data_IF_057480943148
#
_entry.id   IF_057480943148
#
_cell.length_a   1.000
_cell.length_b   1.000
_cell.length_c   1.000
_cell.angle_alpha   90.00
_cell.angle_beta   90.00
_cell.angle_gamma   90.00
#
_symmetry.space_group_name_H-M   'P 1'
#
loop_
_entity.id
_entity.type
_entity.pdbx_description
1 polymer ?
#
# COMPACT_ATOMS: atom_id res chain seq x y z
N UNK A 1 -11.17 12.10 -10.24
CA UNK A 1 -9.90 11.82 -9.25
C UNK A 1 -10.46 12.01 -7.47
N UNK A 2 -10.84 13.05 -7.71
CA UNK A 2 -11.62 13.04 -6.25
C UNK A 2 -12.43 11.91 -5.35
N UNK A 3 -13.02 11.27 -6.17
CA UNK A 3 -13.86 9.91 -5.60
C UNK A 3 -12.97 9.08 -4.60
N UNK A 4 -11.99 8.77 -5.81
CA UNK A 4 -11.03 7.68 -4.93
C UNK A 4 -10.30 8.05 -3.83
N UNK A 5 -9.84 9.31 -3.91
CA UNK A 5 -9.36 9.87 -2.68
C UNK A 5 -10.66 10.03 -1.40
N UNK A 6 -11.42 10.40 -1.83
CA UNK A 6 -12.72 10.98 -0.79
C UNK A 6 -13.39 9.73 -0.55
N UNK A 7 -13.32 8.31 -0.97
CA UNK A 7 -13.74 6.82 -0.82
C UNK A 7 -12.51 6.73 -0.16
N UNK A 8 -11.33 6.91 0.35
CA UNK A 8 -10.12 6.46 0.70
C UNK A 8 -10.00 7.18 2.24
N UNK A 9 -10.38 8.58 2.17
CA UNK A 9 -10.08 9.36 3.19
C UNK A 9 -11.67 8.67 4.30
N UNK A 10 -12.77 8.28 3.40
CA UNK A 10 -13.66 7.99 4.26
C UNK A 10 -13.50 6.38 5.16
N UNK A 11 -12.79 5.18 4.11
CA UNK A 11 -12.12 4.41 4.85
C UNK A 11 -11.34 4.69 5.69
N UNK A 12 -10.16 5.33 5.89
CA UNK A 12 -9.60 5.47 6.94
C UNK A 12 -10.05 5.79 8.15
N UNK A 13 -11.52 7.06 8.04
CA UNK A 13 -11.75 7.66 8.98
C UNK A 13 -12.57 6.60 10.11
N UNK A 14 -12.93 5.53 8.96
CA UNK A 14 -14.46 4.54 9.18
C UNK A 14 -13.24 3.58 10.39
N UNK A 15 -12.16 3.25 9.74
CA UNK A 15 -11.12 2.38 10.26
C UNK A 15 -10.28 3.04 11.48
N UNK A 16 -10.15 4.22 11.93
CA UNK A 16 -9.32 4.38 12.65
C UNK A 16 -9.58 3.76 14.15
N UNK A 17 -10.48 3.79 14.50
CA UNK A 17 -10.13 2.61 15.73
C UNK A 17 -9.33 1.26 15.69
N UNK A 18 -9.26 0.66 14.61
CA UNK A 18 -8.96 -0.16 14.34
C UNK A 18 -7.31 0.03 13.83
N UNK A 19 -7.64 0.77 13.01
CA UNK A 19 -5.38 1.63 12.81
C UNK A 19 -5.03 1.84 13.92
N UNK A 20 -5.47 2.32 14.86
CA UNK A 20 -5.36 3.26 16.02
C UNK A 20 -4.73 2.23 16.91
N UNK A 21 -5.92 0.83 17.20
CA UNK A 21 -5.05 -0.07 17.80
C UNK A 21 -3.84 -1.06 16.92
N UNK A 22 -4.38 -1.05 15.68
CA UNK A 22 -2.87 -1.38 15.55
C UNK A 22 -1.56 -0.55 14.98
N UNK A 23 -1.54 0.36 15.23
CA UNK A 23 -0.38 1.83 15.18
C UNK A 23 0.08 1.57 16.95
N UNK A 24 -0.83 1.67 17.82
CA UNK A 24 -0.44 1.36 19.32
C UNK A 24 0.24 -0.04 19.41
N UNK A 25 -0.39 -1.28 19.35
CA UNK A 25 -0.07 -2.54 19.01
C UNK A 25 1.54 -2.42 18.24
N UNK A 26 2.09 -2.02 17.11
CA UNK A 26 3.09 -2.03 16.81
C UNK A 26 4.06 -1.13 17.76
N UNK A 27 3.63 -0.19 18.29
CA UNK A 27 4.75 1.02 18.99
C UNK A 27 4.62 0.09 20.03
N UNK A 28 3.96 -1.03 21.09
CA UNK A 28 3.94 -0.70 21.95
C UNK A 28 4.74 -2.15 22.14
N UNK A 29 5.02 -2.93 20.67
CA UNK A 29 5.98 -3.85 20.52
C UNK A 29 7.34 -3.84 20.23
N UNK A 30 7.36 -2.41 19.96
CA UNK A 30 8.50 -1.97 19.23
C UNK A 30 9.70 -1.52 21.03
N UNK A 31 8.78 -0.78 21.31
CA UNK A 31 8.89 -0.13 22.59
C UNK A 31 9.50 -1.49 23.60
N UNK A 32 8.38 -2.16 23.87
CA UNK A 32 8.86 -3.42 25.01
C UNK A 32 9.96 -4.00 24.35
N UNK A 33 9.79 -4.78 23.13
CA UNK A 33 10.94 -6.04 22.91
C UNK A 33 11.84 -5.24 22.23
N UNK A 34 11.98 -3.88 22.41
CA UNK A 34 13.47 -2.81 21.31
C UNK A 34 14.35 -4.10 20.73
N UNK A 35 13.62 -4.25 19.54
CA UNK A 35 14.64 -5.23 18.93
C UNK A 35 15.81 -4.33 17.97
N UNK A 36 16.88 -5.03 17.88
CA UNK A 36 17.92 -4.79 17.16
C UNK A 36 17.58 -3.85 15.68
N UNK A 37 16.76 -4.26 15.25
CA UNK A 37 16.12 -3.84 13.74
C UNK A 37 14.59 -4.05 13.73
N UNK A 38 14.11 -2.49 14.33
CA UNK A 38 12.72 -1.93 14.27
C UNK A 38 11.91 -2.22 12.62
N UNK A 39 13.11 -2.33 11.47
CA UNK A 39 12.33 -2.71 10.06
C UNK A 39 12.01 -3.71 10.01
N UNK A 40 12.36 -4.70 10.39
CA UNK A 40 11.92 -6.25 10.04
C UNK A 40 10.23 -6.21 11.10
N UNK A 41 9.96 -6.03 11.88
CA UNK A 41 8.60 -5.95 12.79
C UNK A 41 7.57 -5.24 11.99
N UNK A 42 8.48 -4.24 11.97
CA UNK A 42 7.16 -3.13 11.47
C UNK A 42 6.84 -3.43 10.12
N UNK A 43 8.34 -3.59 9.07
CA UNK A 43 7.32 -4.16 7.46
C UNK A 43 6.62 -5.27 7.50
N UNK A 44 6.75 -6.45 8.63
CA UNK A 44 5.62 -7.82 8.85
C UNK A 44 4.28 -7.01 8.68
N UNK A 45 4.65 -6.32 9.90
CA UNK A 45 2.76 -5.93 10.32
C UNK A 45 2.24 -4.84 9.23
N UNK A 46 3.36 -3.81 8.70
CA UNK A 46 2.42 -3.13 7.34
C UNK A 46 2.20 -3.37 6.33
N UNK A 47 2.88 -5.41 5.80
CA UNK A 47 2.49 -5.98 4.67
C UNK A 47 0.94 -6.80 5.21
N UNK A 48 1.16 -7.13 6.13
CA UNK A 48 -0.28 -7.15 6.83
C UNK A 48 -1.62 -6.63 6.36
N UNK A 49 -0.85 -5.33 6.90
CA UNK A 49 -2.09 -4.14 6.90
C UNK A 49 -2.63 -3.48 5.43
N UNK A 50 -1.71 -3.73 4.84
CA UNK A 50 -1.07 -3.53 3.37
C UNK A 50 -2.33 -4.39 2.35
N UNK A 51 -2.27 -6.06 2.86
CA UNK A 51 -3.27 -6.89 2.42
C UNK A 51 -4.39 -6.87 2.72
N UNK A 52 -4.76 -6.50 3.90
CA UNK A 52 -6.54 -6.23 4.05
C UNK A 52 -6.85 -4.66 3.75
N UNK A 53 -6.10 -3.89 3.22
CA UNK A 53 -6.56 -2.38 2.38
C UNK A 53 -6.83 -3.22 0.85
N UNK A 54 -5.78 -3.83 0.29
CA UNK A 54 -6.10 -4.34 -0.62
C UNK A 54 -7.32 -5.61 -1.11
N UNK A 55 -7.77 -6.36 0.18
CA UNK A 55 -8.79 -6.85 0.51
C UNK A 55 -10.06 -6.04 -0.07
N UNK A 56 -10.04 -5.04 0.72
CA UNK A 56 -11.38 -4.09 0.92
C UNK A 56 -11.22 -3.16 -0.46
N UNK A 57 -10.33 -2.73 -1.18
CA UNK A 57 -10.50 -1.97 -2.16
C UNK A 57 -10.84 -2.84 -3.30
N UNK A 58 -10.36 -4.03 -3.63
CA UNK A 58 -10.37 -5.31 -4.53
C UNK A 58 -11.86 -5.80 -4.27
N UNK A 59 -12.29 -6.10 -2.96
CA UNK A 59 -13.34 -7.14 -2.66
C UNK A 59 -14.40 -6.39 -2.10
N UNK A 60 -14.47 -5.01 -1.84
CA UNK A 60 -15.44 -4.34 -0.79
C UNK A 60 -15.32 -5.21 0.73
N UNK A 61 -14.79 -5.86 0.92
CA UNK A 61 -14.76 -6.47 2.09
C UNK A 61 -14.58 -5.78 3.24
N UNK A 62 -14.84 -5.50 4.56
CA UNK A 62 -15.08 -4.74 4.91
C UNK A 62 -13.83 -4.98 6.26
N UNK A 63 -13.08 -3.59 6.98
CA UNK A 63 -11.84 -3.82 7.55
C UNK A 63 -12.36 -4.48 8.90
N UNK A 64 -12.42 -5.75 9.30
CA UNK A 64 -12.81 -6.24 10.61
C UNK A 64 -12.23 -7.83 10.53
N UNK A 65 -11.96 -8.38 11.83
CA UNK A 65 -11.40 -9.84 11.90
C UNK A 65 -11.91 -10.79 12.47
N UNK A 66 -13.57 -10.64 11.64
CA UNK A 66 -14.40 -11.84 12.06
C UNK A 66 -14.60 -11.93 10.32
N UNK A 67 -14.84 -13.78 10.37
CA UNK A 67 -15.02 -14.13 9.10
C UNK A 67 -15.87 -13.54 8.07
N UNK A 68 -15.09 -12.70 7.23
CA UNK A 68 -16.27 -11.92 6.30
C UNK A 68 -16.31 -12.89 4.96
N UNK A 69 -17.34 -13.00 4.46
CA UNK A 69 -17.54 -13.46 3.05
C UNK A 69 -17.41 -12.36 1.92
N UNK A 70 -16.37 -12.92 0.96
CA UNK A 70 -15.90 -12.01 -0.17
C UNK A 70 -17.57 -11.73 -0.66
N UNK A 71 -17.47 -10.75 -1.51
CA UNK A 71 -18.55 -9.92 -2.27
C UNK A 71 -19.14 -11.11 -3.28
N UNK A 72 -20.45 -11.14 -3.52
CA UNK A 72 -20.63 -11.56 -4.55
C UNK A 72 -20.09 -11.42 -6.04
N UNK A 73 -19.65 -12.05 -6.81
CA UNK A 73 -19.03 -12.19 -8.18
C UNK A 73 -17.43 -12.03 -7.84
N UNK A 74 -16.90 -11.53 -6.89
CA UNK A 74 -15.28 -11.68 -6.50
C UNK A 74 -14.93 -12.87 -7.41
N UNK A 75 -13.82 -12.62 -8.19
CA UNK A 75 -12.96 -13.99 -8.68
C UNK A 75 -12.54 -14.84 -7.37
N UNK A 76 -12.40 -16.41 -8.27
CA UNK A 76 -11.85 -17.43 -7.84
C UNK A 76 -10.44 -16.98 -6.79
N UNK A 77 -10.68 -17.14 -5.50
CA UNK A 77 -9.18 -16.64 -4.86
C UNK A 77 -7.92 -17.39 -5.13
N UNK A 78 -6.96 -16.75 -5.81
CA UNK A 78 -5.90 -17.12 -6.20
C UNK A 78 -4.77 -16.69 -5.16
N UNK A 79 -5.15 -16.89 -4.14
CA UNK A 79 -4.50 -16.45 -2.68
C UNK A 79 -2.65 -16.43 -3.04
N UNK A 80 -2.08 -17.62 -3.41
CA UNK A 80 -1.06 -18.07 -3.39
C UNK A 80 -0.10 -17.03 -4.52
N UNK A 81 -1.01 -17.17 -5.63
CA UNK A 81 -0.43 -16.01 -6.76
C UNK A 81 -0.01 -14.56 -6.63
N UNK A 82 -1.63 -14.37 -5.71
CA UNK A 82 -1.30 -12.98 -5.31
C UNK A 82 -0.17 -12.64 -4.02
N UNK A 83 0.26 -13.50 -3.11
CA UNK A 83 1.33 -13.50 -1.96
C UNK A 83 2.32 -13.62 -2.72
N UNK A 84 2.73 -14.55 -4.08
CA UNK A 84 4.23 -14.99 -4.51
C UNK A 84 4.55 -13.44 -5.30
N UNK A 85 3.36 -12.95 -6.24
CA UNK A 85 3.92 -11.83 -7.06
C UNK A 85 3.90 -10.36 -5.59
N UNK A 86 3.27 -10.39 -4.77
CA UNK A 86 3.40 -9.25 -3.83
C UNK A 86 4.85 -9.70 -3.04
N UNK A 87 4.82 -10.61 -3.21
CA UNK A 87 6.24 -10.80 -2.28
C UNK A 87 7.81 -10.54 -3.03
N UNK A 88 7.67 -11.11 -4.66
CA UNK A 88 8.69 -10.65 -5.65
C UNK A 88 8.67 -8.86 -5.86
N UNK A 89 7.18 -8.39 -5.46
CA UNK A 89 7.44 -6.80 -6.08
C UNK A 89 7.60 -5.98 -4.48
N UNK A 90 7.57 -6.49 -3.58
CA UNK A 90 8.33 -6.09 -2.09
C UNK A 90 9.85 -6.28 -2.16
N UNK A 91 10.12 -7.58 -2.59
CA UNK A 91 11.48 -7.72 -2.77
C UNK A 91 12.39 -7.37 -3.97
N UNK A 92 11.83 -7.38 -5.05
CA UNK A 92 12.83 -6.42 -6.10
C UNK A 92 12.50 -5.11 -6.06
N UNK A 93 11.88 -4.14 -5.54
CA UNK A 93 12.14 -3.16 -5.45
C UNK A 93 13.43 -2.71 -4.05
N UNK A 94 12.98 -3.51 -2.95
CA UNK A 94 14.05 -3.69 -2.11
C UNK A 94 15.20 -3.93 -1.75
N UNK A 95 15.30 -5.59 -3.21
CA UNK A 95 16.94 -5.89 -3.50
C UNK A 95 17.53 -4.50 -4.46
N UNK A 96 17.00 -3.98 -5.64
CA UNK A 96 17.30 -2.94 -6.44
C UNK A 96 17.86 -1.48 -5.54
N UNK A 97 17.33 -1.51 -4.52
CA UNK A 97 17.15 0.01 -3.71
C UNK A 97 17.95 -0.57 -2.68
N UNK A 98 18.42 -1.73 -2.51
CA UNK A 98 19.63 -2.43 -1.27
C UNK A 98 21.07 -2.43 -2.03
N UNK A 99 20.78 -3.02 -3.45
CA UNK A 99 21.87 -3.02 -4.21
C UNK A 99 22.49 -1.60 -4.68
N UNK A 100 21.20 -0.73 -4.82
CA UNK A 100 21.75 0.86 -5.27
C UNK A 100 22.23 1.55 -3.45
N UNK A 101 21.59 1.35 -3.07
CA UNK A 101 22.03 1.44 -1.48
C UNK A 101 24.02 1.33 -1.11
N UNK A 102 24.11 -0.07 -1.30
CA UNK A 102 25.21 -0.64 -0.59
C UNK A 102 26.26 -0.05 -2.26
N UNK A 103 25.73 0.16 -3.19
CA UNK A 103 26.66 0.37 -4.39
C UNK A 103 27.23 1.92 -4.39
N UNK A 104 26.20 2.68 -3.28
CA UNK A 104 26.29 3.96 -2.91
C UNK A 104 26.51 4.26 -1.67
N UNK A 105 26.99 3.15 -0.75
CA UNK A 105 27.21 3.30 0.52
C UNK A 105 28.96 4.38 0.82
N UNK A 106 28.55 5.53 1.33
CA UNK A 106 29.76 5.99 1.47
C UNK A 106 30.02 7.74 0.86
N UNK A 107 29.39 7.97 -0.39
CA UNK A 107 29.73 8.78 -1.26
C UNK A 107 28.50 9.97 -0.87
N UNK A 108 27.11 9.81 -0.90
CA UNK A 108 25.97 10.59 -1.65
C UNK A 108 24.97 10.56 0.09
N UNK A 109 24.47 12.34 0.18
CA UNK A 109 23.55 12.80 1.32
C UNK A 109 22.64 11.52 1.49
N UNK A 110 21.83 11.68 2.20
CA UNK A 110 21.08 11.01 2.30
C UNK A 110 19.28 11.20 1.02
N UNK A 111 19.30 12.40 0.90
CA UNK A 111 18.23 13.24 0.34
C UNK A 111 18.51 12.47 -1.54
N UNK A 112 19.75 12.17 -1.96
CA UNK A 112 20.29 11.98 -2.84
C UNK A 112 19.74 9.99 -3.24
N UNK A 113 20.23 9.26 -1.95
CA UNK A 113 19.35 8.04 -2.07
C UNK A 113 17.88 8.03 -2.03
N UNK A 114 17.25 8.71 -1.61
CA UNK A 114 16.04 9.59 -1.53
C UNK A 114 15.54 9.32 -3.02
N UNK A 115 16.10 10.48 -3.78
CA UNK A 115 15.86 10.87 -4.60
C UNK A 115 16.11 9.88 -6.01
N UNK A 116 16.80 8.93 -6.11
CA UNK A 116 17.07 7.82 -7.06
C UNK A 116 16.35 6.80 -6.37
N UNK A 117 16.12 6.31 -5.38
CA UNK A 117 15.13 5.53 -5.49
C UNK A 117 13.70 5.17 -5.39
N UNK A 118 13.13 6.22 -5.04
CA UNK A 118 11.78 7.07 -5.35
C UNK A 118 11.08 6.78 -6.54
N UNK A 119 11.68 7.04 -7.96
CA UNK A 119 11.58 6.96 -9.28
C UNK A 119 11.35 5.36 -9.85
N UNK A 120 12.47 4.74 -9.40
CA UNK A 120 12.08 3.45 -9.15
C UNK A 120 11.71 2.58 -8.45
N UNK A 121 11.15 2.72 -7.12
CA UNK A 121 10.02 1.86 -6.20
C UNK A 121 8.60 2.77 -6.79
N UNK A 122 8.47 4.10 -7.33
CA UNK A 122 7.18 4.67 -7.97
C UNK A 122 7.08 3.35 -9.58
N UNK A 123 8.17 3.54 -10.38
CA UNK A 123 8.16 2.63 -11.61
C UNK A 123 7.27 1.13 -11.09
N UNK A 124 8.29 0.63 -10.14
CA UNK A 124 8.00 -0.76 -9.91
C UNK A 124 6.55 -0.79 -9.59
N UNK A 125 5.64 0.14 -8.65
CA UNK A 125 4.43 0.41 -8.13
C UNK A 125 3.36 0.29 -9.17
N UNK A 126 4.20 1.17 -10.28
CA UNK A 126 3.17 1.38 -11.58
C UNK A 126 2.63 0.25 -12.31
N UNK A 127 4.17 -0.36 -11.98
CA UNK A 127 4.24 -1.71 -13.20
C UNK A 127 3.06 -2.52 -12.21
N UNK A 128 3.32 -2.76 -11.33
CA UNK A 128 2.60 -3.68 -9.74
C UNK A 128 1.08 -3.21 -10.10
N UNK A 129 0.60 -1.89 -10.28
CA UNK A 129 -0.93 -1.91 -10.58
C UNK A 129 -1.13 -2.11 -11.97
N UNK A 130 -1.14 -2.44 -12.84
CA UNK A 130 -0.81 -2.55 -14.31
C UNK A 130 -0.68 -3.70 -15.21
N UNK A 131 0.36 -4.59 -14.78
CA UNK A 131 1.13 -5.81 -15.41
C UNK A 131 0.84 -6.62 -14.97
N UNK A 132 0.34 -6.95 -13.56
CA UNK A 132 -0.64 -8.18 -13.15
C UNK A 132 -1.66 -8.39 -13.84
N UNK A 133 -2.53 -7.43 -13.75
CA UNK A 133 -4.22 -7.56 -14.56
C UNK A 133 -3.51 -7.89 -15.81
N UNK A 134 -2.54 -7.36 -17.19
CA UNK A 134 -2.21 -8.09 -18.38
C UNK A 134 -1.88 -9.02 -18.60
N UNK A 135 -1.07 -9.73 -17.43
CA UNK A 135 -0.58 -11.07 -17.16
C UNK A 135 -1.74 -12.10 -17.21
N UNK A 136 -2.38 -11.53 -16.57
CA UNK A 136 -3.46 -12.75 -15.58
C UNK A 136 -4.56 -12.76 -16.96
N UNK A 137 -4.80 -11.60 -17.69
CA UNK A 137 -6.08 -11.28 -18.82
C UNK A 137 -6.02 -12.38 -19.70
N UNK A 138 -4.98 -12.92 -20.05
CA UNK A 138 -4.81 -14.40 -20.89
C UNK A 138 -4.83 -14.14 -22.24
N UNK A 139 -5.99 -13.13 -22.70
CA UNK A 139 -6.72 -13.16 -24.10
C UNK A 139 -5.26 -12.60 -24.89
N UNK A 140 -4.28 -12.36 -24.96
CA UNK A 140 -3.35 -12.23 -25.88
C UNK A 140 -3.64 -10.25 -26.89
N UNK A 141 -4.99 -9.81 -26.25
CA UNK A 141 -5.45 -8.55 -26.44
C UNK A 141 -4.87 -7.20 -25.70
N UNK A 142 -4.36 -7.27 -25.14
CA UNK A 142 -2.91 -6.41 -23.73
C UNK A 142 -1.78 -6.20 -24.59
N UNK A 143 -1.45 -5.00 -24.98
CA UNK A 143 -0.51 -4.47 -25.97
C UNK A 143 0.35 -4.01 -24.64
N UNK A 144 1.80 -4.41 -24.74
CA UNK A 144 2.89 -3.61 -23.53
C UNK A 144 2.75 -1.94 -23.79
N UNK A 145 2.53 -1.79 -24.93
CA UNK A 145 1.95 0.01 -24.77
C UNK A 145 0.88 0.47 -24.38
N UNK A 146 0.38 -0.39 -24.35
CA UNK A 146 -1.12 -0.25 -23.12
C UNK A 146 -0.98 -0.03 -21.78
N UNK A 147 -0.11 -1.37 -21.82
CA UNK A 147 0.61 -0.93 -20.16
C UNK A 147 1.65 -0.34 -19.55
N UNK A 148 2.12 0.31 -20.43
CA UNK A 148 3.01 1.07 -20.11
C UNK A 148 2.09 2.63 -20.13
N UNK A 149 1.45 2.78 -20.88
CA UNK A 149 0.41 4.16 -20.76
C UNK A 149 -0.26 3.93 -19.72
N UNK A 150 -0.90 2.97 -19.07
CA UNK A 150 -1.64 3.04 -17.86
C UNK A 150 -0.55 2.81 -16.69
N UNK A 151 0.40 2.40 -16.80
CA UNK A 151 1.67 2.54 -15.74
C UNK A 151 2.10 4.06 -15.65
N UNK A 152 2.21 4.97 -16.48
CA UNK A 152 2.58 6.24 -16.62
C UNK A 152 1.59 6.76 -15.68
N UNK A 153 0.19 6.94 -16.11
CA UNK A 153 -1.09 6.86 -15.66
C UNK A 153 -1.19 6.71 -14.29
N UNK A 154 -0.64 5.93 -13.69
CA UNK A 154 -0.59 5.32 -12.24
C UNK A 154 0.69 6.08 -11.31
N UNK A 155 1.86 5.94 -11.88
CA UNK A 155 2.98 6.50 -11.46
C UNK A 155 2.48 8.11 -11.14
N UNK A 156 2.01 8.92 -12.30
CA UNK A 156 1.68 9.94 -11.72
C UNK A 156 0.87 10.33 -10.51
N UNK A 157 -0.44 9.41 -10.45
CA UNK A 157 -1.31 9.69 -9.43
C UNK A 157 -0.47 8.95 -8.44
N UNK A 158 0.24 8.09 -7.91
CA UNK A 158 1.16 8.09 -6.83
C UNK A 158 1.63 8.79 -6.68
N UNK A 159 2.45 9.89 -7.57
CA UNK A 159 3.24 10.39 -7.32
C UNK A 159 2.28 11.82 -6.60
N UNK A 160 0.99 12.42 -7.13
CA UNK A 160 0.22 13.28 -6.29
C UNK A 160 -0.42 13.02 -5.34
N UNK A 161 -0.81 11.77 -5.22
CA UNK A 161 -1.76 11.82 -4.20
C UNK A 161 -0.88 10.99 -3.08
N UNK A 162 -0.29 9.81 -3.01
CA UNK A 162 0.27 9.35 -1.96
C UNK A 162 1.42 9.85 -1.53
N UNK A 163 2.49 10.44 -2.56
CA UNK A 163 3.76 10.60 -2.35
C UNK A 163 3.51 12.32 -1.59
N UNK A 164 3.16 12.81 -2.02
CA UNK A 164 2.51 14.36 -2.04
C UNK A 164 1.99 14.39 -0.19
N UNK A 165 0.87 13.50 -0.22
CA UNK A 165 0.42 13.07 1.55
C UNK A 165 1.58 13.08 2.49
N UNK A 166 2.26 11.96 1.92
CA UNK A 166 3.12 11.26 2.39
C UNK A 166 4.71 12.65 3.16
N UNK A 167 4.61 12.67 2.25
CA UNK A 167 6.09 14.41 1.86
C UNK A 167 5.60 15.48 2.79
N UNK A 168 4.14 15.67 3.00
CA UNK A 168 3.62 16.74 3.95
C UNK A 168 3.53 16.04 4.86
N UNK A 169 3.32 14.78 5.44
CA UNK A 169 3.03 14.12 6.97
C UNK A 169 4.40 13.90 7.46
N UNK A 170 5.60 13.60 6.38
CA UNK A 170 6.81 13.45 6.92
C UNK A 170 7.55 14.59 7.38
N UNK A 171 7.21 15.90 6.59
CA UNK A 171 7.44 16.96 6.92
C UNK A 171 6.85 17.59 8.38
N UNK A 172 5.75 17.00 8.35
CA UNK A 172 4.59 17.55 10.04
C UNK A 172 5.94 17.11 10.87
N UNK A 173 6.13 15.27 10.58
CA UNK A 173 6.71 14.60 11.50
C UNK A 173 7.86 14.98 12.16
N UNK A 174 8.66 15.31 11.05
CA UNK A 174 9.91 15.85 11.53
C UNK A 174 10.04 17.22 11.91
N UNK A 175 8.89 18.40 11.78
CA UNK A 175 8.45 19.69 12.87
C UNK A 175 8.29 19.14 14.06
N UNK A 176 7.52 18.66 14.31
CA UNK A 176 7.16 17.99 15.76
C UNK A 176 8.05 17.47 16.09
N UNK A 177 8.57 16.35 15.79
CA UNK A 177 9.87 15.05 16.34
C UNK A 177 11.08 16.52 16.77
N UNK A 178 11.17 17.56 16.88
CA UNK A 178 12.18 18.84 17.52
C UNK A 178 11.68 19.15 18.69
N UNK A 179 10.54 19.25 19.34
CA UNK A 179 9.46 19.30 19.97
C UNK A 179 10.02 17.92 20.96
N UNK A 180 9.05 16.55 20.41
CA UNK A 180 9.35 15.76 20.75
C UNK A 180 11.36 15.18 21.37
N UNK A 181 12.12 15.32 20.88
CA UNK A 181 13.87 15.37 21.11
C UNK A 181 13.72 15.97 22.93
N UNK A 182 12.76 16.80 23.16
CA UNK A 182 13.16 16.93 24.79
C UNK A 182 12.39 16.42 25.61
N UNK A 183 11.73 15.20 24.77
CA UNK A 183 11.21 14.05 26.47
C UNK A 183 12.32 13.31 26.87
N UNK A 184 11.29 12.73 27.84
CA UNK A 184 12.55 11.22 28.85
C UNK A 184 12.13 10.12 27.22
N UNK A 185 12.81 9.31 26.85
CA UNK A 185 12.92 8.50 26.34
C UNK A 185 11.72 6.95 27.23
N UNK A 186 11.40 7.14 28.16
CA UNK A 186 10.57 6.60 28.94
C UNK A 186 8.63 7.12 29.17
N UNK A 187 8.93 8.26 28.15
CA UNK A 187 7.43 9.40 28.72
C UNK A 187 6.42 8.65 27.36
N UNK A 188 5.20 8.53 27.89
CA UNK A 188 4.02 8.02 27.24
C UNK A 188 3.63 8.81 26.32
N UNK A 189 3.98 10.43 26.49
CA UNK A 189 3.92 11.52 25.79
C UNK A 189 4.60 10.94 24.53
N UNK A 190 5.55 10.32 24.48
CA UNK A 190 6.27 10.21 23.29
C UNK A 190 5.61 8.79 22.89
N UNK A 191 5.86 7.70 22.97
CA UNK A 191 4.67 6.62 22.89
C UNK A 191 3.65 6.78 21.87
N UNK A 192 2.92 7.62 22.71
CA UNK A 192 1.69 8.26 22.16
C UNK A 192 1.89 9.52 20.57
N UNK A 193 2.92 10.20 20.50
CA UNK A 193 3.69 10.70 19.41
C UNK A 193 3.86 10.03 18.63
N UNK A 194 4.71 8.69 18.73
CA UNK A 194 4.98 7.71 17.52
C UNK A 194 3.62 7.16 17.27
N UNK A 195 2.91 6.47 17.66
CA UNK A 195 1.86 5.92 17.47
C UNK A 195 0.56 6.78 16.88
N UNK A 196 0.68 8.22 17.05
CA UNK A 196 -0.07 8.85 16.37
C UNK A 196 0.70 9.08 14.76
N UNK A 197 1.84 9.14 14.89
CA UNK A 197 2.78 9.41 13.75
C UNK A 197 2.68 8.45 12.77
N UNK A 198 2.66 7.22 13.25
CA UNK A 198 2.19 5.47 12.68
C UNK A 198 0.94 5.67 12.22
N UNK A 199 -0.45 5.76 13.21
CA UNK A 199 -1.44 5.80 12.47
C UNK A 199 -1.66 6.61 11.27
N UNK A 200 -1.07 8.12 11.72
CA UNK A 200 -0.86 8.80 10.15
C UNK A 200 0.06 8.53 8.95
N UNK A 201 1.10 7.94 9.33
CA UNK A 201 1.69 6.90 8.13
C UNK A 201 0.56 6.10 7.67
N UNK A 202 -0.16 5.26 7.62
CA UNK A 202 -1.16 4.30 7.55
C UNK A 202 -1.63 4.92 5.69
N UNK A 203 -2.25 6.60 6.13
CA UNK A 203 -3.20 7.06 5.00
C UNK A 203 -2.10 7.25 3.78
N UNK A 204 -0.93 7.58 3.56
CA UNK A 204 -0.45 7.53 2.02
C UNK A 204 -0.09 6.18 1.68
N UNK A 205 -0.36 5.10 2.60
CA UNK A 205 -0.03 3.23 2.15
C UNK A 205 -1.65 3.14 1.65
N UNK A 206 -3.03 3.48 2.31
CA UNK A 206 -4.09 3.54 1.85
C UNK A 206 -4.43 4.32 0.19
N UNK A 207 -4.14 5.54 0.74
CA UNK A 207 -4.39 5.90 -1.15
C UNK A 207 -3.44 5.17 -2.46
N UNK A 208 -2.30 4.70 -1.89
CA UNK A 208 -1.27 4.11 -2.80
C UNK A 208 -2.49 2.34 -3.09
N UNK A 209 -2.65 1.91 -2.04
CA UNK A 209 -3.26 1.09 -2.47
C UNK A 209 -4.39 1.48 -3.18
N UNK A 210 -5.25 1.93 -2.93
CA UNK A 210 -6.92 2.63 -3.77
C UNK A 210 -6.60 2.89 -4.93
N UNK A 211 -5.45 3.49 -5.23
CA UNK A 211 -4.90 3.85 -6.57
C UNK A 211 -4.50 2.72 -7.29
N UNK A 212 -3.66 1.86 -6.87
CA UNK A 212 -3.02 0.58 -7.33
C UNK A 212 -4.45 -0.43 -8.15
N UNK A 213 -5.40 -0.44 -7.03
CA UNK A 213 -6.69 -1.14 -7.05
C UNK A 213 -7.96 -0.47 -7.84
N UNK A 214 -7.80 0.57 -8.06
CA UNK A 214 -8.90 1.55 -9.22
C UNK A 214 -8.09 1.04 -10.62
N UNK A 215 -6.70 1.42 -10.42
CA UNK A 215 -6.09 1.15 -12.23
C UNK A 215 -6.32 -0.63 -12.29
N UNK A 216 -5.94 -1.84 -11.44
CA UNK A 216 -6.39 -2.96 -11.80
C UNK A 216 -7.80 -3.12 -12.27
N UNK A 217 -8.88 -2.56 -11.87
CA UNK A 217 -9.91 -2.64 -11.90
C UNK A 217 -10.29 -2.15 -13.75
N UNK A 218 -9.38 -0.81 -14.01
CA UNK A 218 -10.06 -0.32 -15.20
C UNK A 218 -8.81 -1.16 -16.16
N UNK A 219 -7.78 -1.90 -16.13
CA UNK A 219 -7.30 -2.41 -16.81
C UNK A 219 -7.59 -3.82 -16.95
N UNK A 220 -8.22 -4.51 -16.08
CA UNK A 220 -9.50 -5.85 -15.92
C UNK A 220 -9.94 -5.75 -17.60
N UNK A 221 -10.02 -6.91 -18.02
CA UNK A 221 -11.06 -7.17 -19.05
C UNK A 221 -12.23 -7.51 -18.44
N UNK A 222 -13.06 -6.86 -19.51
CA UNK A 222 -14.87 -7.28 -18.96
C UNK A 222 -15.03 -8.63 -19.63
N UNK A 223 -15.84 -8.67 -18.09
CA UNK A 223 -16.51 -10.25 -18.44
C UNK A 223 -17.07 -10.65 -19.82
N UNK A 224 -16.85 -11.24 -20.71
CA UNK A 224 -17.23 -11.62 -21.76
C UNK A 224 -18.68 -11.95 -21.15
N UNK A 225 -19.67 -11.27 -21.79
CA UNK A 225 -20.93 -11.50 -21.57
C UNK A 225 -20.67 -13.05 -22.63
N UNK A 226 -21.33 -13.95 -22.24
CA UNK A 226 -21.48 -15.31 -22.83
C UNK A 226 -20.71 -16.28 -21.81
N UNK A 227 -20.24 -16.28 -21.01
CA UNK A 227 -19.58 -17.66 -20.47
C UNK A 227 -20.81 -18.72 -19.57
N UNK A 228 -21.17 -19.65 -19.90
CA UNK A 228 -21.87 -20.61 -19.49
C UNK A 228 -22.74 -20.43 -18.28
N UNK A 229 -22.90 -19.60 -17.38
CA UNK A 229 -22.90 -20.53 -15.98
C UNK A 229 -23.19 -19.12 -15.15
N UNK A 230 -23.88 -17.79 -15.88
CA UNK A 230 -24.14 -16.72 -14.84
C UNK A 230 -25.71 -16.33 -15.10
N UNK A 231 -26.43 -17.31 -15.75
CA UNK A 231 -27.57 -16.58 -16.23
C UNK A 231 -28.41 -17.37 -15.47
N UNK A 232 -28.95 -17.19 -14.14
CA UNK A 232 -29.60 -17.91 -12.79
C UNK A 232 -29.36 -17.17 -11.61
N UNK A 233 -30.12 -16.10 -11.38
CA UNK A 233 -30.96 -15.91 -10.44
C UNK A 233 -31.35 -14.38 -10.17
N UNK A 234 -32.05 -13.75 -10.86
CA UNK A 234 -32.59 -12.69 -10.31
C UNK A 234 -34.04 -13.34 -8.83
N UNK A 235 -33.35 -13.13 -7.93
CA UNK A 235 -34.55 -12.83 -7.10
C UNK A 235 -35.98 -12.12 -6.92
N UNK A 236 -37.35 -12.30 -7.33
CA UNK A 236 -38.49 -12.04 -7.65
C UNK A 236 -38.57 -11.35 -6.00
#
# INVERSE_FOLDING_TARGET
MVRIYRESFGFFVNALPMLLAFAALIEGLLWVLQPKSETGATFAALTILAYYFHRHFLFGETFGLRNQKPAAGAPPFKFGWFILISVGLVFVPIAVAFAIGFAMAGRFAPLLTIGISLPIYLLALSLFGTALPAVVARNGSYRLAQGLRAGFQTMWRLLLGPCLVGGVLVALAVLSGRWAAGLPDDSLVLLAYFTTARLLGFLPTILAVAVLCEMYRRTRPKPLKGGPGLEGHTPA
#
